data_IF_230989582031
#
_entry.id   IF_230989582031
#
_cell.length_a   1.000
_cell.length_b   1.000
_cell.length_c   1.000
_cell.angle_alpha   90.00
_cell.angle_beta   90.00
_cell.angle_gamma   90.00
#
_symmetry.space_group_name_H-M   'P 1'
#
loop_
_entity.id
_entity.type
_entity.pdbx_description
1 polymer ?
#
# COMPACT_ATOMS: atom_id res chain seq x y z
N UNK A 1 -14.90 -11.27 36.08
CA UNK A 1 -16.27 -10.29 35.56
C UNK A 1 -16.80 -11.53 34.32
N UNK A 2 -17.98 -11.42 34.12
CA UNK A 2 -18.89 -12.45 33.52
C UNK A 2 -19.07 -11.17 32.14
N UNK A 3 -19.10 -12.00 30.54
CA UNK A 3 -19.28 -11.52 29.47
C UNK A 3 -21.14 -12.12 29.60
N UNK A 4 -21.72 -10.72 29.25
CA UNK A 4 -23.16 -10.92 28.26
C UNK A 4 -23.20 -11.46 27.07
N UNK A 5 -24.62 -12.57 27.18
CA UNK A 5 -24.20 -13.10 25.61
C UNK A 5 -24.06 -12.27 24.52
N UNK A 6 -23.56 -12.77 23.47
CA UNK A 6 -22.82 -12.15 22.75
C UNK A 6 -21.78 -11.11 22.91
N UNK A 7 -20.86 -10.65 24.02
CA UNK A 7 -20.26 -9.96 24.43
C UNK A 7 -18.57 -11.10 24.34
N UNK A 8 -18.05 -9.88 24.21
CA UNK A 8 -16.69 -10.44 24.04
C UNK A 8 -15.31 -9.68 23.82
N UNK A 9 -13.95 -10.62 23.49
CA UNK A 9 -13.01 -9.10 23.08
C UNK A 9 -12.47 -9.59 21.83
N UNK A 10 -12.02 -8.76 21.24
CA UNK A 10 -11.82 -8.95 19.62
C UNK A 10 -10.57 -8.01 19.52
N UNK A 11 -9.55 -8.18 18.79
CA UNK A 11 -8.55 -7.98 17.99
C UNK A 11 -8.22 -7.77 16.60
N UNK A 12 -8.26 -6.75 16.19
CA UNK A 12 -8.46 -6.66 14.76
C UNK A 12 -7.40 -5.99 13.89
N UNK A 13 -7.03 -6.34 12.82
CA UNK A 13 -5.98 -6.36 11.47
C UNK A 13 -6.89 -5.65 10.23
N UNK A 14 -6.97 -4.78 10.27
CA UNK A 14 -7.79 -3.62 9.03
C UNK A 14 -6.71 -3.16 8.22
N UNK A 15 -6.93 -3.76 6.71
CA UNK A 15 -6.20 -3.44 5.61
C UNK A 15 -6.50 -1.93 5.57
N UNK A 16 -5.59 -1.02 4.86
CA UNK A 16 -6.42 0.28 3.79
C UNK A 16 -7.42 -0.21 2.80
N UNK A 17 -8.37 0.82 2.05
CA UNK A 17 -9.46 0.73 1.43
C UNK A 17 -8.84 -0.43 0.48
N UNK A 18 -8.19 0.28 -0.28
CA UNK A 18 -7.50 -0.35 -1.64
C UNK A 18 -6.53 -1.48 -1.53
N UNK A 19 -6.47 -2.18 -0.50
CA UNK A 19 -5.48 -3.40 -0.12
C UNK A 19 -6.24 -4.72 0.58
N UNK A 20 -6.30 -5.90 0.09
CA UNK A 20 -7.34 -6.93 0.48
C UNK A 20 -6.06 -8.00 1.03
N UNK A 21 -6.70 -8.58 2.04
CA UNK A 21 -5.67 -10.31 2.14
C UNK A 21 -6.12 -11.52 1.51
N UNK A 22 -5.02 -11.84 0.50
CA UNK A 22 -5.26 -12.75 -0.22
C UNK A 22 -5.07 -14.14 0.34
N UNK A 23 -3.99 -14.11 1.60
CA UNK A 23 -4.00 -15.19 2.00
C UNK A 23 -3.11 -15.00 3.54
N UNK A 24 -3.20 -15.92 4.33
CA UNK A 24 -3.17 -16.07 6.01
C UNK A 24 -2.49 -17.54 6.27
N UNK A 25 -1.48 -16.93 7.25
CA UNK A 25 -1.15 -18.01 8.22
C UNK A 25 -1.18 -17.51 10.05
N UNK A 26 -1.06 -18.45 10.66
CA UNK A 26 -0.82 -18.07 11.84
C UNK A 26 0.07 -19.13 12.54
N UNK A 27 0.80 -18.66 13.63
CA UNK A 27 0.64 -19.48 14.88
C UNK A 27 -0.38 -19.12 15.81
N UNK A 28 -1.28 -20.03 16.14
CA UNK A 28 -2.17 -19.63 17.25
C UNK A 28 -2.45 -20.91 18.14
N UNK A 29 -2.88 -20.56 19.49
CA UNK A 29 -3.42 -21.02 20.23
C UNK A 29 -5.37 -20.77 20.68
N UNK A 30 -5.87 -21.78 20.53
CA UNK A 30 -7.58 -21.33 20.71
C UNK A 30 -7.84 -21.87 21.98
N UNK A 31 -9.39 -21.97 23.11
CA UNK A 31 -9.32 -22.38 23.54
C UNK A 31 -10.89 -22.22 24.04
N UNK A 32 -11.24 -22.93 23.69
CA UNK A 32 -13.17 -22.63 24.33
C UNK A 32 -13.48 -23.29 26.16
N UNK A 33 -13.83 -22.77 25.93
CA UNK A 33 -14.52 -22.84 27.85
C UNK A 33 -15.99 -22.00 28.42
N UNK A 34 -16.51 -22.97 29.26
CA UNK A 34 -17.56 -21.91 29.64
C UNK A 34 -18.56 -20.95 28.86
N UNK A 35 -18.79 -21.78 27.63
CA UNK A 35 -19.73 -21.49 26.91
C UNK A 35 -19.09 -19.66 26.04
N UNK A 36 -17.98 -19.76 26.15
CA UNK A 36 -17.10 -18.67 25.07
C UNK A 36 -16.18 -19.76 24.04
N UNK A 37 -16.46 -19.19 23.14
CA UNK A 37 -15.89 -19.05 21.83
C UNK A 37 -14.75 -18.75 21.75
N UNK A 38 -13.32 -19.21 21.39
CA UNK A 38 -12.32 -18.66 20.69
C UNK A 38 -12.22 -18.69 19.22
N UNK A 39 -11.97 -18.22 18.56
CA UNK A 39 -11.91 -17.82 16.37
C UNK A 39 -11.36 -17.06 16.06
N UNK A 40 -10.60 -17.08 15.25
CA UNK A 40 -9.92 -16.25 13.82
C UNK A 40 -11.26 -16.04 12.81
N UNK A 41 -11.46 -14.72 12.75
CA UNK A 41 -12.00 -14.85 11.31
C UNK A 41 -11.52 -13.87 10.23
N UNK A 42 -11.76 -14.03 9.19
CA UNK A 42 -12.04 -13.23 8.02
C UNK A 42 -13.10 -11.96 7.82
N UNK A 43 -13.55 -11.00 7.34
CA UNK A 43 -14.15 -10.14 7.63
C UNK A 43 -14.35 -9.38 6.02
N UNK A 44 -15.37 -9.32 5.62
CA UNK A 44 -15.12 -8.42 4.38
C UNK A 44 -17.08 -7.14 3.94
N UNK A 45 -16.77 -6.69 4.38
CA UNK A 45 -18.03 -6.09 5.21
C UNK A 45 -18.86 -6.83 6.07
N UNK A 46 -20.21 -6.93 5.06
CA UNK A 46 -20.73 -8.28 5.85
C UNK A 46 -20.26 -9.78 6.08
N UNK A 47 -19.83 -9.93 4.95
CA UNK A 47 -19.29 -11.23 5.15
C UNK A 47 -18.59 -11.50 5.96
N UNK A 48 -18.89 -12.65 6.60
CA UNK A 48 -17.53 -13.28 8.01
C UNK A 48 -17.05 -15.06 7.71
N UNK A 49 -15.87 -15.03 7.26
CA UNK A 49 -15.45 -16.40 7.01
C UNK A 49 -14.97 -17.19 8.10
N UNK A 50 -14.71 -18.27 8.71
CA UNK A 50 -14.04 -18.96 9.74
C UNK A 50 -12.48 -19.23 8.96
N UNK A 51 -11.51 -18.57 9.25
CA UNK A 51 -9.74 -18.51 8.99
C UNK A 51 -9.42 -19.92 10.16
N UNK A 52 -10.17 -20.64 11.60
CA UNK A 52 -9.30 -21.44 11.84
C UNK A 52 -10.34 -22.96 11.84
N UNK A 53 -11.53 -22.68 10.81
CA UNK A 53 -12.31 -24.19 10.37
C UNK A 53 -11.73 -25.47 10.49
N UNK A 54 -11.93 -26.34 11.13
CA UNK A 54 -10.81 -27.54 11.31
C UNK A 54 -9.72 -27.47 12.60
N UNK A 55 -9.54 -26.47 13.12
CA UNK A 55 -8.63 -26.47 14.32
C UNK A 55 -9.33 -26.62 15.53
N UNK A 56 -8.50 -27.63 16.30
CA UNK A 56 -9.53 -28.00 17.47
C UNK A 56 -8.98 -26.52 18.51
N UNK A 57 -9.81 -26.45 18.98
CA UNK A 57 -9.80 -25.23 20.26
C UNK A 57 -9.76 -25.78 22.10
N UNK A 58 -8.47 -26.69 21.98
CA UNK A 58 -7.90 -27.70 23.23
C UNK A 58 -6.97 -26.63 24.02
N UNK A 59 -6.48 -25.73 23.18
CA UNK A 59 -5.65 -25.23 24.08
C UNK A 59 -4.24 -25.26 23.40
N UNK A 60 -3.88 -26.30 22.45
CA UNK A 60 -2.68 -26.39 21.79
C UNK A 60 -2.13 -25.83 21.01
N UNK A 61 -0.60 -25.50 20.82
CA UNK A 61 0.10 -24.77 20.03
C UNK A 61 -0.28 -24.83 18.57
N UNK A 62 -0.71 -24.36 17.55
CA UNK A 62 -0.81 -24.68 16.18
C UNK A 62 -0.38 -24.05 15.11
N UNK A 63 0.39 -24.21 14.09
CA UNK A 63 0.60 -24.11 13.10
C UNK A 63 -0.16 -23.83 11.75
N UNK A 64 -1.11 -23.25 11.10
CA UNK A 64 -1.87 -23.20 9.97
C UNK A 64 -0.70 -23.33 9.07
N UNK A 65 -1.13 -23.78 7.82
CA UNK A 65 -0.90 -23.78 6.62
C UNK A 65 -1.47 -22.46 5.89
N UNK A 66 -0.74 -22.16 4.73
CA UNK A 66 -1.44 -20.80 4.02
C UNK A 66 -2.57 -21.38 3.86
N UNK A 67 -3.52 -20.26 3.69
CA UNK A 67 -5.10 -20.25 3.78
C UNK A 67 -5.46 -19.33 2.87
N UNK A 68 -5.78 -19.86 1.31
CA UNK A 68 -6.06 -18.60 0.44
C UNK A 68 -7.57 -18.70 -0.03
N UNK A 69 -8.27 -19.89 0.08
CA UNK A 69 -9.71 -20.21 -0.28
C UNK A 69 -10.86 -19.43 -0.06
N UNK A 70 -10.55 -18.83 1.15
CA UNK A 70 -11.52 -17.77 1.79
C UNK A 70 -11.27 -16.05 1.51
N UNK A 71 -10.35 -16.07 0.55
CA UNK A 71 -10.58 -14.05 0.54
C UNK A 71 -10.68 -13.77 -1.00
N UNK A 72 -10.61 -12.74 -1.07
CA UNK A 72 -9.92 -11.44 -0.43
C UNK A 72 -10.95 -11.12 0.75
N UNK A 73 -10.24 -10.36 1.42
CA UNK A 73 -10.59 -10.02 3.31
C UNK A 73 -10.34 -8.72 3.41
N UNK A 74 -10.92 -7.85 4.35
CA UNK A 74 -10.65 -6.45 4.48
C UNK A 74 -10.07 -6.12 5.86
N UNK A 75 -10.05 -7.67 6.73
CA UNK A 75 -9.94 -7.68 7.76
C UNK A 75 -9.58 -8.97 8.44
N UNK A 76 -9.00 -9.14 9.24
CA UNK A 76 -8.71 -10.25 10.61
C UNK A 76 -9.00 -10.01 11.52
N UNK A 77 -9.72 -11.18 12.07
CA UNK A 77 -10.48 -10.78 13.28
C UNK A 77 -10.04 -11.75 14.37
N UNK A 78 -9.30 -11.78 15.56
CA UNK A 78 -9.19 -12.65 17.28
C UNK A 78 -10.24 -12.55 17.87
N UNK A 79 -10.60 -13.36 18.03
CA UNK A 79 -12.02 -13.31 19.17
C UNK A 79 -12.53 -14.18 19.72
N UNK A 80 -13.20 -13.95 21.16
CA UNK A 80 -13.54 -14.63 21.71
C UNK A 80 -14.90 -14.11 22.37
N UNK A 81 -16.20 -14.50 22.05
CA UNK A 81 -17.87 -14.69 22.02
C UNK A 81 -18.11 -15.40 22.70
N UNK A 82 -18.73 -14.74 23.70
CA UNK A 82 -19.91 -15.74 23.80
C UNK A 82 -21.38 -16.07 23.44
N UNK A 83 -21.38 -17.61 23.52
CA UNK A 83 -22.47 -18.28 22.39
C UNK A 83 -23.64 -18.61 23.57
N UNK A 84 -23.62 -18.47 24.88
CA UNK A 84 -24.23 -19.49 25.73
C UNK A 84 -25.50 -18.17 25.56
N UNK A 85 -26.27 -18.61 26.01
CA UNK A 85 -28.30 -18.41 26.14
C UNK A 85 -28.17 -17.64 27.38
N UNK A 86 -27.24 -17.26 28.28
CA UNK A 86 -27.10 -16.57 29.13
C UNK A 86 -25.94 -15.95 29.45
N UNK A 87 -25.18 -15.46 30.77
CA UNK A 87 -23.64 -15.14 30.97
C UNK A 87 -22.71 -16.09 30.40
N UNK A 88 -21.85 -15.77 29.87
CA UNK A 88 -20.45 -16.66 30.33
C UNK A 88 -20.03 -16.21 31.63
N UNK A 89 -19.93 -17.30 32.41
CA UNK A 89 -19.08 -17.34 33.55
C UNK A 89 -17.44 -17.31 33.71
N UNK A 90 -16.90 -16.36 34.26
CA UNK A 90 -15.21 -16.44 34.80
C UNK A 90 -15.14 -17.02 35.51
N UNK A 91 -15.56 -18.30 35.53
CA UNK A 91 -15.36 -19.11 36.52
C UNK A 91 -13.28 -19.12 36.89
N UNK A 92 -12.68 -18.73 38.02
CA UNK A 92 -11.41 -18.68 38.11
C UNK A 92 -10.46 -20.26 38.31
N UNK A 93 -11.62 -20.80 38.67
CA UNK A 93 -11.02 -22.21 38.87
C UNK A 93 -11.35 -23.18 38.18
N UNK A 94 -11.69 -22.92 37.05
CA UNK A 94 -12.49 -23.74 35.89
C UNK A 94 -11.54 -23.21 34.68
N UNK A 95 -11.50 -24.16 33.48
CA UNK A 95 -10.56 -23.76 32.13
C UNK A 95 -11.24 -22.53 31.65
N UNK A 96 -9.70 -21.85 31.09
CA UNK A 96 -10.02 -20.33 30.75
C UNK A 96 -10.40 -20.25 29.41
N UNK A 97 -10.94 -19.78 28.13
CA UNK A 97 -11.32 -19.52 27.08
C UNK A 97 -9.83 -19.01 26.89
N UNK A 98 -9.78 -18.65 25.66
CA UNK A 98 -8.41 -17.63 25.19
C UNK A 98 -8.30 -17.84 23.28
N UNK A 99 -7.98 -16.70 22.91
CA UNK A 99 -6.92 -16.93 21.97
C UNK A 99 -5.92 -16.29 21.53
N UNK A 100 -4.92 -16.89 21.24
CA UNK A 100 -3.06 -16.49 21.45
C UNK A 100 -3.13 -16.75 19.86
N UNK A 101 -2.60 -15.49 19.49
CA UNK A 101 -1.66 -15.20 17.65
C UNK A 101 -0.88 -14.84 18.03
N UNK A 102 0.53 -15.55 17.72
CA UNK A 102 2.15 -15.04 18.33
C UNK A 102 2.76 -15.17 16.99
N UNK A 103 2.12 -15.70 15.93
CA UNK A 103 2.84 -15.30 14.31
C UNK A 103 2.14 -14.73 13.32
N UNK A 104 2.13 -14.07 12.50
CA UNK A 104 0.82 -13.63 11.94
C UNK A 104 1.50 -13.22 10.30
N UNK A 105 1.44 -13.87 9.35
CA UNK A 105 2.04 -13.51 7.99
C UNK A 105 0.52 -13.33 7.35
N UNK A 106 0.87 -12.31 6.30
CA UNK A 106 -0.73 -11.81 5.52
C UNK A 106 0.29 -12.13 4.26
N UNK A 107 -0.29 -12.54 3.35
CA UNK A 107 -0.17 -12.52 1.93
C UNK A 107 -1.42 -11.17 1.49
N UNK A 108 -1.30 -9.95 1.04
CA UNK A 108 -1.54 -8.70 0.79
C UNK A 108 -1.48 -8.36 -0.95
N UNK A 109 -2.88 -8.04 -1.34
CA UNK A 109 -2.90 -7.57 -3.08
C UNK A 109 -3.47 -5.78 -2.91
N UNK A 110 -2.90 -5.34 -3.16
CA UNK A 110 -3.28 -3.64 -4.03
C UNK A 110 -3.25 -3.62 -5.23
N UNK A 111 -4.54 -3.31 -5.56
CA UNK A 111 -5.09 -3.36 -6.98
C UNK A 111 -5.12 -2.14 -7.44
N UNK A 112 -5.41 -1.00 -6.79
CA UNK A 112 -5.23 0.60 -7.05
C UNK A 112 -4.61 1.44 -6.96
N UNK A 113 -3.52 1.29 -8.58
CA UNK A 113 -2.49 2.07 -8.59
C UNK A 113 -2.53 4.10 -8.11
N UNK A 114 -1.47 4.41 -8.25
CA UNK A 114 -1.63 5.62 -7.68
C UNK A 114 -2.32 6.92 -8.47
N UNK A 115 -2.53 7.46 -7.60
CA UNK A 115 -3.20 8.81 -8.78
C UNK A 115 -1.36 9.97 -8.94
N UNK A 116 -1.64 10.56 -10.25
CA UNK A 116 -0.43 11.51 -10.68
C UNK A 116 -1.08 12.89 -11.14
N UNK A 117 -0.39 13.67 -10.54
CA UNK A 117 -0.47 15.08 -10.68
C UNK A 117 0.62 15.49 -11.17
N UNK A 118 1.51 15.87 -12.20
CA UNK A 118 2.55 16.72 -12.99
C UNK A 118 2.04 18.16 -12.75
N UNK A 119 3.43 18.70 -12.73
CA UNK A 119 3.34 20.32 -12.76
C UNK A 119 4.68 21.05 -12.48
N UNK A 120 5.26 22.03 -12.71
CA UNK A 120 6.13 22.65 -12.51
C UNK A 120 6.39 23.68 -14.05
N UNK A 121 7.47 24.53 -14.24
CA UNK A 121 7.16 25.39 -15.68
C UNK A 121 7.99 24.81 -16.86
N UNK A 122 8.50 23.64 -16.72
CA UNK A 122 8.76 22.57 -18.02
C UNK A 122 7.61 21.98 -18.40
N UNK A 123 6.71 21.29 -17.34
CA UNK A 123 5.54 20.58 -17.73
C UNK A 123 4.51 21.93 -18.52
N UNK A 124 4.27 22.77 -17.73
CA UNK A 124 3.84 24.66 -18.09
C UNK A 124 4.25 24.31 -19.63
N UNK A 125 5.19 24.57 -20.28
CA UNK A 125 6.18 24.86 -21.36
C UNK A 125 5.64 23.97 -22.27
N UNK A 126 5.43 22.31 -21.65
CA UNK A 126 4.90 21.70 -23.19
C UNK A 126 3.68 21.65 -23.55
N UNK A 127 2.75 22.93 -23.38
CA UNK A 127 1.72 23.26 -23.81
C UNK A 127 1.63 24.54 -24.19
N UNK A 128 2.37 25.67 -24.13
CA UNK A 128 2.27 26.80 -24.40
C UNK A 128 3.00 27.11 -26.37
N UNK A 129 3.60 26.12 -26.62
CA UNK A 129 4.28 25.69 -27.86
C UNK A 129 5.15 27.08 -28.50
N UNK A 130 5.64 28.00 -27.17
CA UNK A 130 7.33 28.39 -27.63
C UNK A 130 8.30 27.26 -27.25
N UNK A 131 9.43 28.41 -27.90
CA UNK A 131 10.70 27.88 -27.38
C UNK A 131 11.32 28.64 -26.18
N UNK A 132 11.86 27.82 -25.60
CA UNK A 132 12.34 27.39 -23.35
C UNK A 132 13.96 27.03 -23.81
N UNK A 133 14.67 27.92 -22.42
CA UNK A 133 15.59 28.23 -22.35
C UNK A 133 15.93 28.48 -20.78
N UNK A 134 17.40 27.47 -20.31
CA UNK A 134 17.83 28.00 -18.95
C UNK A 134 16.90 27.00 -17.75
N UNK A 135 17.04 27.35 -16.75
CA UNK A 135 16.40 26.40 -15.66
C UNK A 135 14.66 26.58 -15.99
N UNK A 136 14.14 25.24 -15.53
CA UNK A 136 13.14 24.82 -15.21
C UNK A 136 12.35 24.08 -14.25
N UNK A 137 11.53 23.75 -13.76
CA UNK A 137 11.18 22.78 -12.53
C UNK A 137 10.21 21.39 -13.38
N UNK A 138 10.55 20.42 -13.00
CA UNK A 138 9.37 19.60 -13.07
C UNK A 138 8.69 19.43 -11.84
N UNK A 139 7.33 19.06 -11.19
CA UNK A 139 7.13 18.71 -9.61
C UNK A 139 6.02 17.68 -10.09
N UNK A 140 6.15 16.72 -9.19
CA UNK A 140 5.18 15.43 -9.32
C UNK A 140 4.44 15.38 -7.63
N UNK A 141 3.14 15.44 -7.88
CA UNK A 141 2.16 15.32 -6.69
C UNK A 141 1.07 13.89 -6.93
N UNK A 142 1.03 13.13 -6.25
CA UNK A 142 0.78 11.98 -5.79
C UNK A 142 -0.36 11.54 -5.05
N UNK A 143 -0.74 11.15 -4.87
CA UNK A 143 -1.59 10.46 -3.67
C UNK A 143 -2.05 8.64 -3.99
N UNK A 144 -1.97 8.17 -2.79
CA UNK A 144 -2.25 6.17 -2.81
C UNK A 144 -3.29 6.00 -1.83
N UNK A 145 -4.32 5.40 -2.28
CA UNK A 145 -4.98 4.66 -0.87
C UNK A 145 -4.75 3.45 -0.50
N UNK A 146 -4.08 2.47 -1.09
CA UNK A 146 -3.38 1.18 -0.30
C UNK A 146 -1.82 1.25 0.35
N UNK A 147 -1.30 0.24 -0.41
CA UNK A 147 -0.15 0.48 -0.26
C UNK A 147 1.36 1.67 0.20
N UNK A 148 0.41 2.81 -0.32
CA UNK A 148 1.63 4.46 -0.82
C UNK A 148 2.63 4.30 -1.47
N UNK A 149 2.76 5.55 -1.72
CA UNK A 149 3.78 5.64 -2.59
C UNK A 149 5.58 5.44 -2.14
N UNK A 150 5.93 4.51 -3.38
CA UNK A 150 6.90 4.13 -3.00
C UNK A 150 8.60 4.92 -4.34
N UNK A 151 7.99 5.65 -4.95
CA UNK A 151 8.88 5.87 -6.20
C UNK A 151 8.07 6.91 -6.90
N UNK A 152 8.91 7.85 -7.52
CA UNK A 152 8.52 8.99 -8.44
C UNK A 152 9.82 9.01 -9.55
N UNK A 153 9.41 8.91 -10.81
CA UNK A 153 10.59 9.42 -11.85
C UNK A 153 9.87 10.22 -12.83
N UNK A 154 10.90 11.27 -13.36
CA UNK A 154 10.60 11.93 -14.56
C UNK A 154 11.41 11.25 -15.69
N UNK A 155 11.23 11.00 -17.54
CA UNK A 155 11.50 10.30 -18.24
C UNK A 155 11.66 12.05 -19.10
N UNK A 156 12.77 11.79 -19.41
CA UNK A 156 13.66 13.02 -20.65
C UNK A 156 14.07 12.49 -21.67
N UNK A 157 13.59 12.32 -23.00
CA UNK A 157 14.21 11.61 -24.22
C UNK A 157 14.12 10.16 -23.98
N UNK A 158 13.30 9.11 -23.32
CA UNK A 158 13.68 8.16 -22.69
C UNK A 158 14.45 7.61 -20.96
N UNK A 159 15.45 8.66 -20.87
CA UNK A 159 16.02 9.02 -19.46
C UNK A 159 15.26 8.83 -18.60
N UNK A 160 15.28 8.13 -17.80
CA UNK A 160 15.24 7.67 -16.66
C UNK A 160 15.41 8.51 -15.42
N UNK A 161 14.84 9.31 -14.69
CA UNK A 161 15.64 10.46 -13.70
C UNK A 161 14.69 10.16 -12.37
N UNK A 162 14.99 9.37 -11.38
CA UNK A 162 14.29 9.47 -10.33
C UNK A 162 14.23 10.67 -9.12
N UNK A 163 12.89 11.12 -8.57
CA UNK A 163 12.91 11.74 -7.39
C UNK A 163 13.29 11.39 -6.21
N UNK A 164 13.93 12.48 -4.74
CA UNK A 164 14.23 11.95 -3.81
C UNK A 164 12.97 10.89 -3.50
N UNK A 165 13.64 9.46 -3.24
CA UNK A 165 11.91 8.77 -2.76
C UNK A 165 11.18 9.01 -1.35
N UNK A 166 10.04 8.90 -1.32
CA UNK A 166 9.69 9.35 0.64
C UNK A 166 10.42 7.71 1.42
N UNK A 167 10.65 8.61 2.58
CA UNK A 167 10.46 7.16 3.57
C UNK A 167 9.32 6.51 3.29
N UNK A 168 9.88 5.01 3.69
CA UNK A 168 8.55 3.89 3.71
C UNK A 168 9.04 3.07 5.23
N UNK A 169 8.72 3.19 6.21
CA UNK A 169 9.38 2.87 7.43
C UNK A 169 8.65 1.19 7.50
N UNK A 170 7.72 1.52 6.94
CA UNK A 170 7.33 -0.20 6.92
C UNK A 170 7.77 -1.26 5.76
N UNK A 171 8.26 -0.55 5.22
CA UNK A 171 9.41 -1.92 4.02
C UNK A 171 10.09 -2.06 4.30
N UNK A 172 10.52 -3.52 4.18
CA UNK A 172 11.84 -4.22 4.74
C UNK A 172 11.84 -5.14 3.26
N UNK A 173 13.27 -5.76 3.41
CA UNK A 173 13.84 -6.45 2.67
C UNK A 173 12.72 -7.71 1.95
N UNK A 174 12.16 -7.80 0.79
CA UNK A 174 11.35 -9.04 0.80
C UNK A 174 9.44 -9.43 1.41
N UNK A 175 9.91 -8.23 2.39
CA UNK A 175 8.09 -7.64 3.06
C UNK A 175 7.92 -6.53 3.56
N UNK A 176 6.78 -6.60 3.73
CA UNK A 176 6.15 -5.15 4.37
C UNK A 176 5.74 -5.61 5.85
N UNK A 177 6.05 -4.37 6.70
CA UNK A 177 5.81 -4.72 8.54
C UNK A 177 4.16 -4.23 8.93
N UNK A 178 3.72 -3.84 7.94
CA UNK A 178 1.98 -3.13 8.10
C UNK A 178 1.52 -3.23 6.27
N UNK A 179 0.49 -2.83 6.12
CA UNK A 179 -0.24 -3.18 4.99
C UNK A 179 -0.49 -1.81 4.08
N UNK A 180 0.12 -0.57 5.08
CA UNK A 180 0.60 0.51 4.09
C UNK A 180 2.00 1.17 3.81
N UNK A 181 2.93 0.34 3.83
CA UNK A 181 4.49 0.77 4.41
C UNK A 181 4.69 2.15 3.78
N UNK A 182 4.48 2.97 2.99
CA UNK A 182 4.76 4.15 2.36
C UNK A 182 3.79 5.14 2.58
N UNK A 183 4.26 6.39 2.34
CA UNK A 183 3.21 7.32 2.47
C UNK A 183 2.06 7.24 1.53
N UNK A 184 0.48 7.75 2.21
CA UNK A 184 -0.50 7.95 1.06
C UNK A 184 -0.34 9.04 0.12
N UNK A 185 0.30 9.82 0.47
CA UNK A 185 0.78 11.48 -0.70
C UNK A 185 2.11 11.50 -0.49
N UNK A 186 2.63 12.27 -1.89
CA UNK A 186 3.85 12.52 -2.32
C UNK A 186 3.99 13.59 -2.88
N UNK A 187 4.91 14.79 -2.84
CA UNK A 187 5.03 15.70 -3.58
C UNK A 187 6.29 16.16 -3.84
N UNK A 188 7.17 16.21 -4.82
CA UNK A 188 8.86 17.00 -4.95
C UNK A 188 8.55 17.20 -6.20
N UNK A 189 9.77 18.55 -6.38
CA UNK A 189 9.84 19.35 -7.30
C UNK A 189 11.70 18.99 -7.78
N UNK A 190 12.03 18.58 -8.92
CA UNK A 190 13.69 18.72 -9.50
C UNK A 190 13.47 19.52 -10.56
N UNK A 191 14.81 20.56 -10.20
CA UNK A 191 15.18 22.02 -11.28
C UNK A 191 15.87 20.98 -12.32
N UNK A 192 15.88 21.59 -13.53
CA UNK A 192 16.54 21.55 -14.81
C UNK A 192 17.39 22.39 -15.46
N UNK A 193 18.39 22.22 -15.84
CA UNK A 193 18.86 22.95 -16.61
C UNK A 193 18.95 22.95 -18.38
N UNK A 194 17.89 23.05 -18.95
CA UNK A 194 18.22 22.68 -20.43
C UNK A 194 18.93 22.91 -21.24
N UNK A 195 20.17 23.21 -20.84
CA UNK A 195 21.55 23.55 -21.67
C UNK A 195 22.44 22.35 -21.10
N UNK A 196 21.59 21.08 -20.37
CA UNK A 196 22.46 20.26 -19.75
C UNK A 196 21.47 19.04 -19.87
N UNK A 197 22.41 17.79 -20.13
CA UNK A 197 21.31 16.89 -20.55
C UNK A 197 20.75 15.90 -18.87
N UNK A 198 19.77 15.73 -19.29
CA UNK A 198 19.21 14.70 -20.60
C UNK A 198 18.07 15.65 -21.17
N UNK A 199 18.65 17.01 -21.08
CA UNK A 199 17.64 18.13 -22.70
C UNK A 199 18.59 18.05 -23.21
N UNK A 200 18.44 18.66 -24.80
CA UNK A 200 19.18 19.00 -25.51
C UNK A 200 18.21 19.80 -26.66
N UNK A 201 19.16 20.21 -27.24
CA UNK A 201 18.61 21.42 -28.53
C UNK A 201 17.39 20.88 -29.37
N UNK A 202 16.26 21.71 -29.65
CA UNK A 202 15.30 21.44 -30.48
C UNK A 202 14.01 20.64 -29.30
N UNK A 203 13.19 19.41 -29.69
CA UNK A 203 12.00 18.94 -29.39
C UNK A 203 12.69 17.88 -28.05
N UNK A 204 12.60 18.14 -27.24
CA UNK A 204 12.42 16.83 -25.91
C UNK A 204 11.03 16.32 -25.70
N UNK A 205 11.35 15.31 -25.43
CA UNK A 205 10.09 14.82 -24.58
C UNK A 205 10.33 14.44 -23.04
N UNK A 206 8.96 14.83 -22.30
CA UNK A 206 8.95 14.50 -21.29
C UNK A 206 7.78 13.79 -20.64
N UNK A 207 7.61 12.62 -19.74
CA UNK A 207 6.63 12.02 -19.06
C UNK A 207 7.04 12.19 -17.51
N UNK A 208 6.26 11.99 -16.64
CA UNK A 208 6.31 11.81 -15.07
C UNK A 208 5.23 10.65 -14.92
N UNK A 209 6.18 10.01 -14.22
CA UNK A 209 5.58 8.36 -13.60
C UNK A 209 5.70 8.44 -12.08
N UNK A 210 4.79 7.44 -11.41
CA UNK A 210 4.53 7.68 -10.17
C UNK A 210 4.72 5.50 -9.87
N UNK A 211 5.00 5.43 -8.67
CA UNK A 211 4.50 3.94 -8.63
C UNK A 211 4.37 3.74 -7.05
N UNK A 212 3.59 3.17 -6.46
CA UNK A 212 3.32 2.74 -5.15
C UNK A 212 4.28 1.44 -4.86
N UNK A 213 4.19 0.81 -3.55
CA UNK A 213 5.01 -0.11 -2.69
C UNK A 213 4.67 -1.25 -3.59
N UNK A 214 3.33 -1.88 -4.07
CA UNK A 214 2.59 -3.18 -4.80
C UNK A 214 3.50 -3.09 -5.79
N UNK A 215 3.99 -2.04 -7.03
CA UNK A 215 4.57 -2.20 -8.29
C UNK A 215 5.90 -2.98 -8.40
N UNK A 216 6.46 -2.52 -6.85
CA UNK A 216 7.45 -3.76 -6.68
C UNK A 216 8.05 -5.10 -6.63
N UNK A 217 6.37 -5.38 -6.72
CA UNK A 217 6.11 -7.00 -6.30
C UNK A 217 5.58 -7.55 -7.62
N UNK A 218 4.57 -6.17 -8.21
CA UNK A 218 3.61 -6.98 -9.08
C UNK A 218 3.55 -6.43 -10.45
N UNK A 219 4.25 -5.09 -10.62
CA UNK A 219 4.64 -4.26 -11.52
C UNK A 219 3.23 -3.61 -12.02
N UNK A 220 2.37 -3.99 -12.00
CA UNK A 220 1.32 -3.51 -12.55
C UNK A 220 0.57 -1.70 -11.89
N UNK A 221 1.21 -1.31 -10.53
CA UNK A 221 0.28 -0.37 -9.80
C UNK A 221 1.40 0.57 -9.74
N UNK A 222 1.41 1.42 -10.95
CA UNK A 222 1.74 2.62 -11.43
C UNK A 222 1.12 3.61 -12.28
N UNK A 223 1.38 4.92 -12.27
CA UNK A 223 0.63 5.49 -13.19
C UNK A 223 1.68 6.26 -13.54
N UNK A 224 1.15 7.10 -15.35
CA UNK A 224 2.48 7.72 -15.67
C UNK A 224 1.26 8.79 -16.85
N UNK A 225 1.85 10.07 -16.84
CA UNK A 225 1.04 11.21 -17.87
C UNK A 225 1.01 10.42 -19.08
N UNK A 226 0.44 11.15 -19.95
CA UNK A 226 0.86 11.30 -21.46
C UNK A 226 2.36 11.55 -21.35
N UNK A 227 3.60 10.90 -22.40
CA UNK A 227 4.36 12.00 -22.56
C UNK A 227 3.61 12.88 -23.60
N UNK A 228 4.73 13.98 -23.36
CA UNK A 228 4.57 15.77 -23.62
C UNK A 228 5.59 16.18 -24.57
N UNK A 229 5.77 17.16 -25.26
CA UNK A 229 6.91 17.70 -26.26
C UNK A 229 7.45 19.00 -25.37
N UNK A 230 8.41 19.41 -25.12
CA UNK A 230 9.14 21.22 -25.00
C UNK A 230 9.95 21.16 -26.15
N UNK A 231 10.11 22.32 -26.50
CA UNK A 231 11.26 22.55 -27.39
C UNK A 231 11.80 23.72 -26.66
N UNK A 232 13.39 23.26 -26.57
CA UNK A 232 14.53 24.33 -26.23
C UNK A 232 15.52 24.73 -27.28
N UNK A 233 15.32 26.14 -26.91
CA UNK A 233 16.36 26.73 -27.61
C UNK A 233 17.58 27.88 -26.94
N UNK A 234 18.41 26.78 -26.42
CA UNK A 234 20.08 27.62 -25.90
C UNK A 234 21.01 28.42 -26.69
N UNK A 235 20.19 28.17 -28.14
CA UNK A 235 21.70 28.92 -28.95
C UNK A 235 21.21 30.08 -28.76
N UNK A 236 22.57 30.94 -29.37
CA UNK A 236 22.50 32.35 -29.12
C UNK A 236 22.22 32.34 -31.11
N UNK A 237 21.14 33.97 -31.36
CA UNK A 237 21.15 34.33 -33.17
C UNK A 237 22.58 34.20 -33.39
N UNK A 238 22.80 33.52 -34.31
CA UNK A 238 23.67 34.25 -35.37
C UNK A 238 24.08 35.54 -35.29
N UNK A 239 25.42 36.20 -35.08
CA UNK A 239 25.81 37.95 -35.64
C UNK A 239 25.44 38.12 -37.07
N UNK A 240 24.68 39.41 -37.34
CA UNK A 240 24.39 39.75 -38.53
C UNK A 240 25.13 39.81 -39.42
N UNK A 241 25.37 39.51 -40.57
CA UNK A 241 26.12 39.11 -41.57
C UNK A 241 26.34 40.49 -42.16
N UNK A 242 27.35 41.40 -41.90
CA UNK A 242 27.59 42.74 -42.48
C UNK A 242 27.64 42.77 -44.01
#
# INVERSE_FOLDING_TARGET
SSLTAGGGGRFRWTTPAAVSVIGTKFTNRLKDANGIQAGLFGQNGATVIDLDQGYAHDGTNRVSTWRNEYLPQQSIVASLVCHASGPCANNPSSAKAFVEVTDVEFDAEDRIGPTLNPGGSIWEWTTDGKFHRGEGTIQVTSADTGTGISTAWVEVNGLKINFAPPACPGAAVGYATRFDPCPASFSRSRTFDTSQSPFQEGVNTVQVCVADYADTYAGTNKACSATRKVTVDNKAPAPPVG
#
